data_IF_675830546873
#
_entry.id   IF_675830546873
#
_cell.length_a   1.000
_cell.length_b   1.000
_cell.length_c   1.000
_cell.angle_alpha   90.00
_cell.angle_beta   90.00
_cell.angle_gamma   90.00
#
_symmetry.space_group_name_H-M   'P 1'
#
loop_
_entity.id
_entity.type
_entity.pdbx_description
1 polymer ?
#
# COMPACT_ATOMS: atom_id res chain seq x y z
N UNK A 1 7.18 15.40 -21.41
CA UNK A 1 5.99 15.39 -21.10
C UNK A 1 5.04 14.17 -21.33
N UNK A 2 4.98 13.66 -22.57
CA UNK A 2 3.88 12.52 -22.91
C UNK A 2 4.65 11.40 -22.45
N UNK A 3 5.81 10.93 -22.87
CA UNK A 3 6.45 9.69 -22.54
C UNK A 3 6.54 9.58 -20.85
N UNK A 4 6.11 10.59 -20.27
CA UNK A 4 5.59 10.32 -18.47
C UNK A 4 4.26 9.79 -18.67
N UNK A 5 3.48 10.48 -19.16
CA UNK A 5 1.81 9.90 -19.49
C UNK A 5 2.19 8.71 -20.09
N UNK A 6 2.96 8.05 -21.36
CA UNK A 6 2.76 6.59 -21.37
C UNK A 6 3.18 5.51 -20.30
N UNK A 7 4.02 5.65 -19.15
CA UNK A 7 4.43 4.42 -18.40
C UNK A 7 2.91 4.60 -17.58
N UNK A 8 3.17 3.31 -16.93
CA UNK A 8 2.10 2.83 -15.78
C UNK A 8 2.59 3.75 -14.70
N UNK A 9 1.59 4.70 -14.10
CA UNK A 9 1.83 5.67 -12.52
C UNK A 9 2.69 4.68 -11.74
N UNK A 10 1.74 3.54 -11.62
CA UNK A 10 2.25 2.98 -10.38
C UNK A 10 3.78 2.86 -10.36
N UNK A 11 4.36 2.17 -11.53
CA UNK A 11 5.57 2.16 -11.53
C UNK A 11 6.48 3.19 -11.36
N UNK A 12 6.11 3.82 -11.88
CA UNK A 12 6.75 5.65 -12.19
C UNK A 12 6.69 6.05 -10.32
N UNK A 13 5.61 5.73 -9.50
CA UNK A 13 5.77 6.25 -8.17
C UNK A 13 6.91 5.27 -7.40
N UNK A 14 6.24 4.11 -7.73
CA UNK A 14 7.66 3.27 -6.94
C UNK A 14 9.36 3.29 -7.50
N UNK A 15 9.56 3.70 -8.94
CA UNK A 15 10.79 4.37 -9.29
C UNK A 15 11.38 5.69 -8.61
N UNK A 16 10.36 6.61 -8.56
CA UNK A 16 10.66 7.36 -8.11
C UNK A 16 10.63 8.01 -6.72
N UNK A 17 10.20 6.80 -5.65
CA UNK A 17 10.28 6.69 -4.25
C UNK A 17 11.87 6.24 -3.87
N UNK A 18 12.55 5.30 -4.84
CA UNK A 18 13.33 4.13 -4.82
C UNK A 18 14.57 5.55 -5.24
N UNK A 19 14.57 6.27 -5.97
CA UNK A 19 15.31 6.91 -6.81
C UNK A 19 16.09 8.73 -5.75
N UNK A 20 14.68 8.78 -5.69
CA UNK A 20 14.34 10.46 -4.82
C UNK A 20 15.22 9.89 -3.46
N UNK A 21 14.99 9.27 -2.46
CA UNK A 21 15.41 8.84 -1.29
C UNK A 21 16.19 7.54 -1.55
N UNK A 22 17.46 7.88 -2.21
CA UNK A 22 18.55 6.71 -1.86
C UNK A 22 19.61 7.01 -0.83
N UNK A 23 19.90 5.70 0.12
CA UNK A 23 21.02 6.17 0.96
C UNK A 23 20.55 5.90 2.36
N UNK A 24 21.07 6.88 3.37
CA UNK A 24 20.73 6.93 4.57
C UNK A 24 18.88 6.89 4.73
N UNK A 25 18.86 6.28 6.02
CA UNK A 25 17.30 5.98 6.56
C UNK A 25 17.46 7.17 7.53
N UNK A 26 16.43 7.96 7.54
CA UNK A 26 15.68 8.76 8.55
C UNK A 26 14.61 8.14 9.38
N UNK A 27 14.10 8.63 10.44
CA UNK A 27 13.08 8.16 11.43
C UNK A 27 11.75 8.66 10.10
N UNK A 28 11.78 9.18 9.22
CA UNK A 28 11.05 9.55 8.36
C UNK A 28 10.75 9.46 7.29
N UNK A 29 11.88 8.91 6.66
CA UNK A 29 12.22 7.98 5.24
C UNK A 29 11.36 6.84 5.54
N UNK A 30 11.59 5.99 6.95
CA UNK A 30 11.35 4.62 6.91
C UNK A 30 10.04 4.96 7.21
N UNK A 31 8.63 5.92 7.71
CA UNK A 31 7.54 6.39 7.98
C UNK A 31 7.11 6.01 6.38
N UNK A 32 7.88 7.19 5.26
CA UNK A 32 7.19 6.76 4.11
C UNK A 32 7.41 6.12 3.39
N UNK A 33 8.62 5.30 3.60
CA UNK A 33 9.27 3.96 2.74
C UNK A 33 8.52 2.85 3.26
N UNK A 34 9.36 2.35 4.49
CA UNK A 34 8.57 0.86 4.66
C UNK A 34 7.25 0.98 5.56
N UNK A 35 7.19 1.89 6.48
CA UNK A 35 5.89 1.48 7.18
C UNK A 35 4.75 2.08 6.20
N UNK A 36 4.97 3.08 5.18
CA UNK A 36 3.90 3.63 3.94
C UNK A 36 3.69 2.29 3.23
N UNK A 37 4.21 2.02 2.36
CA UNK A 37 4.60 1.06 1.52
C UNK A 37 4.10 -0.37 1.67
N UNK A 38 4.18 -0.70 3.23
CA UNK A 38 3.43 -2.01 3.63
C UNK A 38 2.00 -1.78 3.87
N UNK A 39 1.33 -0.64 4.46
CA UNK A 39 0.51 0.37 4.61
C UNK A 39 -0.43 -0.30 3.09
N UNK A 40 0.31 0.99 2.13
CA UNK A 40 -0.36 1.19 0.45
C UNK A 40 -0.53 -0.75 0.15
N UNK A 41 -0.13 -1.50 0.33
CA UNK A 41 0.11 -3.07 0.17
C UNK A 41 -1.60 -3.66 0.95
N UNK A 42 -0.98 -3.45 2.08
CA UNK A 42 -2.49 -3.91 2.74
C UNK A 42 -3.72 -3.11 2.24
N UNK A 43 -3.49 -1.55 1.96
CA UNK A 43 -4.51 -1.31 1.76
C UNK A 43 -5.37 -1.91 0.31
N UNK A 44 -4.78 -2.44 -0.52
CA UNK A 44 -5.29 -2.78 -1.69
C UNK A 44 -5.96 -4.06 -1.68
N UNK A 45 -5.71 -4.71 -0.49
CA UNK A 45 -5.97 -6.18 -0.56
C UNK A 45 -7.99 -6.42 0.18
N UNK A 46 -8.51 -7.48 -0.28
CA UNK A 46 -9.89 -7.94 -0.06
C UNK A 46 -10.08 -7.97 1.56
N UNK A 47 -8.63 -8.64 2.44
CA UNK A 47 -8.90 -8.69 3.94
C UNK A 47 -9.12 -7.25 4.54
N UNK A 48 -8.56 -6.06 4.36
CA UNK A 48 -8.74 -5.02 4.48
C UNK A 48 -10.08 -4.06 4.13
N UNK A 49 -10.19 -4.08 2.99
CA UNK A 49 -11.15 -2.97 1.97
C UNK A 49 -12.16 -3.81 1.36
N UNK A 50 -11.88 -4.83 1.27
CA UNK A 50 -12.96 -5.94 0.36
C UNK A 50 -14.81 -5.75 1.42
N UNK A 51 -15.60 -5.86 0.84
CA UNK A 51 -17.37 -6.29 0.86
C UNK A 51 -17.44 -7.45 2.51
N UNK A 52 -16.45 -8.11 2.63
CA UNK A 52 -16.43 -8.99 3.86
C UNK A 52 -14.97 -8.86 4.47
N UNK A 53 -14.45 -7.64 4.02
CA UNK A 53 -13.15 -7.35 5.10
C UNK A 53 -13.45 -5.99 6.22
N UNK A 54 -12.15 -5.92 6.89
CA UNK A 54 -12.16 -5.49 8.36
C UNK A 54 -12.79 -3.91 8.31
N UNK A 55 -12.61 -3.42 7.38
CA UNK A 55 -12.31 -1.68 7.16
C UNK A 55 -14.47 -1.57 7.31
N UNK A 56 -15.15 -2.30 6.48
CA UNK A 56 -16.30 -2.21 5.62
C UNK A 56 -17.41 -2.92 6.65
N UNK A 57 -16.53 -3.88 7.54
CA UNK A 57 -17.53 -4.60 8.69
C UNK A 57 -17.35 -4.12 10.21
N UNK A 58 -16.63 -2.84 10.43
CA UNK A 58 -16.13 -2.20 11.79
C UNK A 58 -17.86 -1.73 12.05
N UNK A 59 -18.60 -1.96 13.26
CA UNK A 59 -19.27 -1.64 13.97
C UNK A 59 -20.85 -2.41 13.37
N UNK A 60 -21.15 -3.38 12.98
CA UNK A 60 -21.93 -4.02 12.20
C UNK A 60 -22.08 -5.34 12.82
N UNK A 61 -21.50 -5.57 13.90
CA UNK A 61 -20.97 -7.17 14.66
C UNK A 61 -21.07 -8.46 13.86
N UNK A 62 -20.74 -8.15 12.44
CA UNK A 62 -20.24 -8.80 11.81
C UNK A 62 -18.76 -9.39 11.54
N UNK A 63 -18.30 -10.78 12.12
CA UNK A 63 -16.90 -11.27 11.46
C UNK A 63 -16.65 -11.22 10.57
N UNK A 64 -15.11 -10.53 9.73
CA UNK A 64 -14.54 -10.51 8.79
C UNK A 64 -14.08 -11.80 8.10
N UNK A 65 -14.24 -11.74 6.88
CA UNK A 65 -13.58 -12.84 6.48
C UNK A 65 -12.30 -12.61 6.26
N UNK A 66 -11.10 -13.68 6.27
CA UNK A 66 -9.75 -13.53 6.13
C UNK A 66 -9.09 -14.15 5.37
N UNK A 67 -8.69 -14.27 4.61
CA UNK A 67 -7.59 -15.23 3.55
C UNK A 67 -6.41 -15.09 4.69
N UNK A 68 -6.59 -16.48 5.19
CA UNK A 68 -5.31 -16.90 5.97
C UNK A 68 -3.99 -17.18 5.57
N UNK A 69 -3.71 -17.28 3.91
CA UNK A 69 -2.67 -17.60 3.49
C UNK A 69 -1.42 -16.29 3.73
N UNK A 70 -0.49 -16.71 3.76
CA UNK A 70 0.91 -15.73 3.73
C UNK A 70 1.07 -15.59 2.52
N UNK A 71 1.57 -14.01 2.31
CA UNK A 71 2.04 -14.06 1.18
C UNK A 71 3.72 -13.73 1.56
#
# INVERSE_FOLDING_TARGET
LQERASFSADALTGMEANLRFVGPETMETRIFGRLTAWQNWIFQRPNAIGEQGALKLYGTGVKPAFDKQRV
#
